data_IF_038569261388
#
_entry.id   IF_038569261388
#
_cell.length_a   1.000
_cell.length_b   1.000
_cell.length_c   1.000
_cell.angle_alpha   90.00
_cell.angle_beta   90.00
_cell.angle_gamma   90.00
#
_symmetry.space_group_name_H-M   'P 1'
#
loop_
_entity.id
_entity.type
_entity.pdbx_description
1 polymer ?
#
# COMPACT_ATOMS: atom_id res chain seq x y z
N UNK A 1 -35.36 5.15 17.54
CA UNK A 1 -34.77 5.02 16.75
C UNK A 1 -34.04 3.60 17.39
N UNK A 2 -33.78 2.46 16.03
CA UNK A 2 -33.02 1.44 16.64
C UNK A 2 -31.56 1.59 17.23
N UNK A 3 -30.92 0.92 17.95
CA UNK A 3 -30.09 1.09 18.49
C UNK A 3 -29.17 0.30 17.22
N UNK A 4 -27.57 0.63 17.64
CA UNK A 4 -26.85 -0.01 16.41
C UNK A 4 -26.07 -1.27 16.61
N UNK A 5 -26.42 -2.12 17.68
CA UNK A 5 -27.02 -3.60 17.57
C UNK A 5 -27.78 -3.98 16.79
N UNK A 6 -29.03 -3.60 16.47
CA UNK A 6 -30.43 -4.14 16.24
C UNK A 6 -30.19 -3.87 14.64
N UNK A 7 -29.33 -2.80 14.03
CA UNK A 7 -29.22 -2.52 12.85
C UNK A 7 -28.21 -3.37 12.46
N UNK A 8 -26.87 -3.44 12.71
CA UNK A 8 -25.91 -4.44 12.54
C UNK A 8 -26.53 -6.11 12.51
N UNK A 9 -27.40 -6.51 13.26
CA UNK A 9 -28.19 -8.00 13.52
C UNK A 9 -29.74 -7.59 12.43
N UNK A 10 -30.10 -6.83 12.07
CA UNK A 10 -30.91 -6.84 10.94
C UNK A 10 -30.30 -6.78 9.56
N UNK A 11 -29.27 -6.22 9.02
CA UNK A 11 -28.23 -6.08 8.24
C UNK A 11 -27.49 -7.65 8.08
N UNK A 12 -27.08 -8.61 9.06
CA UNK A 12 -26.78 -9.15 8.84
C UNK A 12 -27.71 -10.44 8.33
N UNK A 13 -29.22 -10.58 8.76
CA UNK A 13 -30.13 -11.52 8.23
C UNK A 13 -30.55 -10.84 6.66
N UNK A 14 -30.33 -9.59 6.60
CA UNK A 14 -30.93 -9.37 4.79
C UNK A 14 -29.43 -9.55 3.93
N UNK A 15 -28.51 -9.97 4.71
CA UNK A 15 -27.03 -10.23 3.75
C UNK A 15 -26.69 -11.33 3.83
N UNK A 16 -27.32 -12.75 4.72
CA UNK A 16 -27.76 -13.93 4.57
C UNK A 16 -28.51 -14.43 3.68
N UNK A 17 -29.55 -13.35 3.62
CA UNK A 17 -30.47 -13.62 2.15
C UNK A 17 -30.68 -12.93 0.86
N UNK A 18 -29.11 -12.47 0.93
CA UNK A 18 -28.63 -11.96 -0.39
C UNK A 18 -28.81 -10.78 -0.60
N UNK A 19 -29.69 -9.82 -0.18
CA UNK A 19 -30.41 -8.71 0.18
C UNK A 19 -29.00 -7.51 0.56
N UNK A 20 -28.23 -7.29 -0.47
CA UNK A 20 -26.51 -6.70 -0.07
C UNK A 20 -27.20 -5.25 -0.19
N UNK A 21 -27.69 -4.76 -0.94
CA UNK A 21 -27.91 -2.89 -1.26
C UNK A 21 -28.58 -2.81 0.49
N UNK A 22 -29.71 -3.48 0.78
CA UNK A 22 -30.34 -3.25 2.23
C UNK A 22 -29.59 -3.50 3.47
N UNK A 23 -29.13 -4.55 3.01
CA UNK A 23 -27.36 -4.71 4.18
C UNK A 23 -26.98 -3.46 4.60
N UNK A 24 -26.12 -3.33 3.44
CA UNK A 24 -25.59 -2.49 3.08
C UNK A 24 -26.21 -0.93 3.86
N UNK A 25 -27.20 -0.33 3.45
CA UNK A 25 -27.99 0.44 3.90
C UNK A 25 -27.96 0.88 5.40
N UNK A 26 -28.26 -0.33 6.16
CA UNK A 26 -28.20 -0.51 7.73
C UNK A 26 -27.00 -0.50 8.25
N UNK A 27 -25.89 -1.21 7.41
CA UNK A 27 -24.71 -1.11 8.06
C UNK A 27 -24.18 0.43 8.39
N UNK A 28 -24.37 1.04 7.24
CA UNK A 28 -24.08 2.75 7.16
C UNK A 28 -24.80 3.73 8.23
N UNK A 29 -26.07 2.99 8.26
CA UNK A 29 -27.01 3.42 9.70
C UNK A 29 -26.47 3.28 11.10
N UNK A 30 -25.80 1.99 11.00
CA UNK A 30 -24.86 1.46 12.20
C UNK A 30 -23.75 2.25 12.47
N UNK A 31 -23.04 2.55 11.18
CA UNK A 31 -21.94 3.26 11.77
C UNK A 31 -22.44 4.67 12.14
N UNK A 32 -23.40 5.39 11.77
CA UNK A 32 -23.51 6.61 12.03
C UNK A 32 -24.36 6.65 13.37
N UNK A 33 -24.46 6.06 13.49
CA UNK A 33 -25.39 5.63 14.98
C UNK A 33 -23.76 5.46 16.21
N UNK A 34 -23.17 4.84 15.43
CA UNK A 34 -22.11 4.58 16.63
C UNK A 34 -20.87 5.65 16.54
N UNK A 35 -21.17 6.47 15.51
CA UNK A 35 -20.58 8.08 15.45
C UNK A 35 -21.63 8.75 16.33
N UNK A 36 -22.33 8.52 16.97
CA UNK A 36 -23.16 10.08 16.99
C UNK A 36 -22.73 10.46 18.72
N UNK A 37 -21.44 9.45 19.50
CA UNK A 37 -20.87 9.49 20.33
C UNK A 37 -19.26 9.92 20.15
N UNK A 38 -19.10 11.13 19.84
CA UNK A 38 -17.67 11.77 19.11
C UNK A 38 -16.53 10.43 20.15
N UNK A 39 -16.57 10.36 21.39
CA UNK A 39 -15.52 9.47 22.11
C UNK A 39 -15.64 7.71 21.45
N UNK A 40 -16.75 7.47 20.92
CA UNK A 40 -17.05 6.14 20.36
C UNK A 40 -15.65 5.58 18.95
N UNK A 41 -14.79 4.94 18.95
CA UNK A 41 -13.74 4.37 17.78
C UNK A 41 -14.71 3.33 17.25
N UNK A 42 -15.32 3.73 16.03
CA UNK A 42 -15.79 2.23 15.32
C UNK A 42 -15.34 1.40 15.15
N UNK A 43 -15.81 0.10 14.83
CA UNK A 43 -15.59 -1.10 14.46
C UNK A 43 -15.10 -1.86 13.66
N UNK A 44 -13.65 -1.64 13.07
CA UNK A 44 -12.99 -2.03 12.01
C UNK A 44 -13.62 -2.73 10.96
N UNK A 45 -14.15 -4.16 11.89
CA UNK A 45 -14.69 -5.02 11.77
C UNK A 45 -16.27 -4.98 10.61
N UNK A 46 -16.86 -4.08 11.14
CA UNK A 46 -17.60 -3.17 10.60
C UNK A 46 -17.28 -2.31 9.04
N UNK A 47 -16.33 -2.08 9.00
CA UNK A 47 -15.92 -1.06 8.01
C UNK A 47 -15.30 -2.58 6.74
N UNK A 48 -14.37 -3.84 7.59
CA UNK A 48 -14.30 -4.82 6.38
C UNK A 48 -15.75 -5.22 5.83
N UNK A 49 -16.79 -5.86 6.75
CA UNK A 49 -17.67 -5.96 6.42
C UNK A 49 -18.58 -5.22 5.31
N UNK A 50 -18.50 -3.91 5.44
CA UNK A 50 -19.01 -2.89 4.00
C UNK A 50 -18.09 -2.96 2.95
N UNK A 51 -16.88 -2.74 2.91
CA UNK A 51 -15.91 -3.30 1.91
C UNK A 51 -16.19 -4.52 0.82
N UNK A 52 -16.37 -5.69 1.96
CA UNK A 52 -16.77 -7.07 1.31
C UNK A 52 -18.33 -7.07 0.24
N UNK A 53 -19.07 -6.17 0.85
CA UNK A 53 -19.96 -5.97 -0.14
C UNK A 53 -20.15 -5.27 -1.04
N UNK A 54 -19.12 -4.15 -1.04
CA UNK A 54 -19.31 -3.48 -2.18
C UNK A 54 -18.35 -4.15 -3.14
N UNK A 55 -17.66 -4.68 -2.81
CA UNK A 55 -16.51 -5.55 -3.92
C UNK A 55 -17.37 -6.85 -4.56
N UNK A 56 -18.86 -7.23 -3.60
CA UNK A 56 -19.80 -8.60 -4.24
C UNK A 56 -20.94 -7.45 -5.06
N UNK A 57 -21.11 -6.37 -5.03
CA UNK A 57 -22.03 -5.92 -5.92
C UNK A 57 -20.72 -4.71 -7.11
N UNK A 58 -19.66 -5.20 -7.12
CA UNK A 58 -18.71 -4.62 -8.22
C UNK A 58 -18.60 -3.17 -8.42
N UNK A 59 -19.02 -2.76 -6.78
CA UNK A 59 -18.38 -1.32 -6.33
C UNK A 59 -16.53 -1.35 -6.09
N UNK A 60 -16.16 -0.95 -6.85
CA UNK A 60 -14.43 -1.33 -6.39
C UNK A 60 -13.91 0.35 -5.43
N UNK A 61 -14.51 1.03 -6.11
CA UNK A 61 -13.81 2.84 -5.58
C UNK A 61 -14.21 2.43 -4.24
N UNK A 62 -15.90 2.41 -3.89
CA UNK A 62 -16.54 2.33 -2.49
C UNK A 62 -15.99 1.22 -1.99
N UNK A 63 -15.81 0.17 -1.96
CA UNK A 63 -15.00 -1.45 -1.45
C UNK A 63 -14.08 -0.61 -1.08
N UNK A 64 -12.95 -0.10 -1.70
CA UNK A 64 -11.55 0.36 -1.09
C UNK A 64 -11.82 1.73 -0.35
N UNK A 65 -12.79 2.18 -0.52
CA UNK A 65 -12.89 3.38 0.89
C UNK A 65 -12.94 3.14 2.42
N UNK A 66 -13.67 2.04 2.04
CA UNK A 66 -14.16 1.51 3.36
C UNK A 66 -12.73 0.22 3.57
N UNK A 67 -12.06 -0.23 2.77
CA UNK A 67 -10.71 -1.11 2.87
C UNK A 67 -9.79 -0.40 3.76
N UNK A 68 -9.76 1.23 2.92
CA UNK A 68 -8.61 1.93 3.62
C UNK A 68 -8.94 2.69 5.16
N UNK A 69 -10.24 2.68 5.19
CA UNK A 69 -10.50 2.88 6.37
C UNK A 69 -10.96 1.86 7.45
N UNK A 70 -11.42 0.57 7.45
CA UNK A 70 -10.86 -0.78 8.25
C UNK A 70 -8.92 -1.01 8.44
N UNK A 71 -8.02 -0.82 7.80
CA UNK A 71 -6.93 -0.94 7.91
C UNK A 71 -6.45 0.42 8.76
N UNK A 72 -6.82 1.95 8.82
CA UNK A 72 -6.42 3.00 8.96
C UNK A 72 -7.03 2.76 10.92
N UNK A 73 -8.37 2.38 10.95
CA UNK A 73 -8.62 2.03 12.26
C UNK A 73 -7.80 0.97 12.96
N UNK A 74 -7.68 -0.20 12.44
CA UNK A 74 -6.05 -1.01 12.63
C UNK A 74 -5.23 -0.74 13.34
N UNK A 75 -4.89 0.59 12.49
CA UNK A 75 -3.54 1.03 12.98
C UNK A 75 -3.66 1.89 14.16
N UNK A 76 -5.09 2.57 14.08
CA UNK A 76 -5.32 3.55 15.35
C UNK A 76 -5.35 2.60 16.37
N UNK A 77 -5.64 1.61 16.49
CA UNK A 77 -5.48 0.71 17.80
C UNK A 77 -4.77 -0.46 17.59
N UNK A 78 -3.02 0.15 16.98
CA UNK A 78 -2.29 -0.57 17.55
C UNK A 78 -1.86 -1.63 16.56
N UNK A 79 -3.54 -2.71 16.06
CA UNK A 79 -3.49 -3.82 15.44
C UNK A 79 -2.90 -4.19 14.21
N UNK A 80 -1.85 -3.66 14.18
CA UNK A 80 -0.65 -3.35 12.69
C UNK A 80 -0.99 -5.02 12.28
N UNK A 81 -0.56 -6.19 12.66
CA UNK A 81 -0.54 -7.41 12.15
C UNK A 81 -2.17 -7.49 11.28
N UNK A 82 -3.44 -6.65 11.56
CA UNK A 82 -4.94 -7.28 10.75
C UNK A 82 -4.70 -6.22 10.03
N UNK A 83 -4.14 -4.63 10.31
CA UNK A 83 -4.21 -3.49 9.16
C UNK A 83 -3.54 -4.57 7.70
N UNK A 84 -2.55 -5.22 7.81
CA UNK A 84 -1.22 -6.02 7.37
C UNK A 84 -2.55 -7.58 6.14
N UNK A 85 -2.95 -8.16 7.23
CA UNK A 85 -4.38 -8.89 7.08
C UNK A 85 -5.23 -8.16 6.21
N UNK A 86 -5.64 -6.74 6.20
CA UNK A 86 -6.82 -6.16 5.05
C UNK A 86 -5.88 -5.51 4.09
N UNK A 87 -4.84 -5.06 4.07
CA UNK A 87 -4.22 -4.83 2.90
C UNK A 87 -3.92 -6.35 2.21
N UNK A 88 -3.42 -7.18 2.53
CA UNK A 88 -3.39 -8.77 1.67
C UNK A 88 -4.62 -8.95 0.61
N UNK A 89 -5.41 -8.90 1.82
CA UNK A 89 -6.58 -9.31 0.98
C UNK A 89 -6.91 -8.16 0.07
N UNK A 90 -6.82 -7.01 0.19
CA UNK A 90 -7.38 -6.67 -1.04
C UNK A 90 -6.48 -5.97 -2.21
N UNK A 91 -4.83 -6.65 -2.17
CA UNK A 91 -4.07 -6.98 -2.78
C UNK A 91 -4.32 -8.30 -3.73
N UNK A 92 -4.79 -9.55 -3.35
CA UNK A 92 -6.04 -10.32 -4.00
C UNK A 92 -7.08 -10.41 -4.63
N UNK A 93 -7.85 -9.54 -4.31
CA UNK A 93 -9.26 -8.95 -4.39
C UNK A 93 -9.04 -7.96 -5.82
N UNK A 94 -8.59 -7.05 -5.75
CA UNK A 94 -7.52 -6.08 -6.34
C UNK A 94 -6.47 -6.09 -7.12
N UNK A 95 -5.91 -7.19 -7.94
CA UNK A 95 -4.83 -7.35 -8.62
C UNK A 95 -4.07 -6.31 -9.05
N UNK A 96 -4.62 -5.53 -10.00
CA UNK A 96 -4.58 -4.27 -10.99
C UNK A 96 -4.44 -2.88 -9.84
N UNK A 97 -4.84 -2.78 -8.48
CA UNK A 97 -4.71 -1.61 -7.78
C UNK A 97 -3.58 -1.85 -7.37
N UNK A 98 -2.30 -0.50 -7.77
CA UNK A 98 -1.73 -0.19 -6.58
C UNK A 98 -1.40 0.11 -5.56
N UNK A 99 -2.42 0.78 -5.01
CA UNK A 99 -2.27 1.53 -3.60
C UNK A 99 -2.25 0.46 -2.72
N UNK A 100 -2.82 -0.51 -2.52
CA UNK A 100 -2.73 -1.60 -1.21
C UNK A 100 -1.59 -2.03 -1.57
N UNK A 101 -0.33 -2.67 -2.68
CA UNK A 101 1.36 -2.48 -2.42
C UNK A 101 2.09 -1.93 -1.94
N UNK A 102 1.60 -0.66 -1.72
CA UNK A 102 2.64 0.49 -1.24
C UNK A 102 1.85 0.33 0.30
N UNK A 103 0.72 0.18 0.45
CA UNK A 103 0.26 0.81 1.78
C UNK A 103 0.96 -0.75 2.37
N UNK A 104 0.76 -1.86 1.87
CA UNK A 104 1.27 -2.86 2.43
C UNK A 104 3.14 -2.96 2.68
N UNK A 105 3.65 -2.12 1.92
CA UNK A 105 5.13 -1.94 2.16
C UNK A 105 5.50 -1.46 3.16
N UNK A 106 4.58 -0.06 3.39
CA UNK A 106 4.58 1.24 4.35
C UNK A 106 4.97 0.33 5.92
N UNK A 107 3.21 -0.38 5.87
CA UNK A 107 3.17 -1.00 7.09
C UNK A 107 4.01 -2.12 7.30
N UNK A 108 4.24 -3.09 6.60
CA UNK A 108 5.53 -4.24 6.85
C UNK A 108 6.63 -3.73 7.29
N UNK A 109 7.07 -2.46 6.60
CA UNK A 109 7.99 -1.37 6.94
C UNK A 109 7.85 -1.05 8.55
N UNK A 110 7.08 -0.37 9.17
CA UNK A 110 6.95 0.02 10.39
C UNK A 110 6.42 -1.18 11.47
N UNK A 111 6.25 -2.37 10.91
CA UNK A 111 6.61 -3.69 11.57
C UNK A 111 7.93 -4.10 12.18
N UNK A 112 9.26 -3.62 11.23
CA UNK A 112 10.05 -4.09 10.71
C UNK A 112 10.56 -5.49 10.36
N UNK A 113 9.40 -5.59 9.54
CA UNK A 113 8.99 -6.62 8.37
C UNK A 113 9.92 -6.54 7.23
N UNK A 114 11.27 -6.01 7.28
CA UNK A 114 11.76 -5.68 5.95
C UNK A 114 11.96 -6.21 4.87
N UNK A 115 12.27 -7.63 4.86
CA UNK A 115 12.50 -8.82 3.58
C UNK A 115 10.94 -9.00 3.05
N UNK A 116 9.72 -8.96 3.91
CA UNK A 116 8.41 -8.86 2.93
C UNK A 116 8.10 -7.10 2.38
N UNK A 117 8.24 -6.46 3.05
CA UNK A 117 8.01 -4.60 3.07
C UNK A 117 8.67 -4.58 1.43
N UNK A 118 10.27 -5.30 1.43
CA UNK A 118 11.27 -5.12 -0.16
C UNK A 118 10.21 -5.83 -1.20
N UNK A 119 9.51 -6.75 -1.02
CA UNK A 119 8.32 -8.22 -1.46
C UNK A 119 7.63 -7.17 -2.47
N UNK A 120 6.75 -6.38 -1.11
CA UNK A 120 5.60 -5.98 -1.38
C UNK A 120 6.25 -4.45 -2.23
N UNK A 121 6.90 -3.73 -2.16
CA UNK A 121 7.27 -2.61 -2.88
C UNK A 121 7.37 -2.85 -3.99
N UNK A 122 8.63 -3.80 -4.57
CA UNK A 122 8.75 -4.52 -5.64
C UNK A 122 7.92 -4.59 -6.31
N UNK A 123 6.49 -5.56 -5.99
CA UNK A 123 5.57 -5.59 -6.70
C UNK A 123 4.68 -3.88 -6.93
N UNK A 124 5.24 -3.16 -6.03
CA UNK A 124 4.08 -2.09 -6.40
C UNK A 124 4.78 -1.23 -7.47
N UNK A 125 6.03 -0.93 -7.99
CA UNK A 125 7.04 -0.61 -8.77
C UNK A 125 6.75 -1.14 -9.67
N UNK A 126 6.74 -2.30 -9.88
CA UNK A 126 6.44 -3.25 -11.04
C UNK A 126 5.00 -3.46 -11.66
N UNK A 127 4.27 -2.71 -10.74
CA UNK A 127 2.31 -2.90 -11.17
C UNK A 127 2.60 -1.51 -11.76
N UNK A 128 3.07 -0.35 -11.16
CA UNK A 128 3.36 0.83 -12.26
C UNK A 128 4.15 0.63 -13.43
N UNK A 129 5.10 0.18 -13.13
CA UNK A 129 5.77 0.53 -14.47
C UNK A 129 4.86 -1.01 -15.64
N UNK A 130 4.15 -1.23 -15.53
CA UNK A 130 3.22 -2.27 -16.41
C UNK A 130 2.26 -1.54 -17.00
N UNK A 131 1.27 -0.37 -15.93
CA UNK A 131 0.80 0.30 -16.05
C UNK A 131 0.95 1.19 -17.44
N UNK A 132 3.02 1.58 -17.48
CA UNK A 132 3.78 2.73 -18.16
C UNK A 132 3.47 2.02 -19.66
N UNK A 133 3.60 1.03 -19.80
CA UNK A 133 3.74 -0.09 -21.15
C UNK A 133 3.15 0.76 -22.41
N UNK A 134 2.06 1.45 -22.23
CA UNK A 134 1.04 2.20 -22.85
C UNK A 134 1.14 3.61 -22.84
N UNK A 135 1.85 3.84 -21.98
CA UNK A 135 1.58 5.69 -21.97
C UNK A 135 3.27 6.67 -21.77
N UNK A 136 3.87 7.05 -22.55
CA UNK A 136 5.08 7.62 -22.84
C UNK A 136 5.67 8.06 -21.49
N UNK A 137 6.67 6.99 -21.19
CA UNK A 137 7.71 7.05 -20.47
C UNK A 137 8.03 7.46 -18.49
N UNK A 138 6.53 8.17 -18.27
CA UNK A 138 6.10 8.97 -17.00
C UNK A 138 6.51 8.28 -15.81
N UNK A 139 8.11 8.73 -15.64
CA UNK A 139 8.64 8.62 -14.08
C UNK A 139 7.44 8.87 -13.25
N UNK A 140 7.05 7.82 -12.41
CA UNK A 140 5.49 8.25 -11.16
C UNK A 140 6.70 8.47 -10.07
N UNK A 141 6.03 9.80 -10.09
CA UNK A 141 6.69 10.58 -8.78
C UNK A 141 6.57 9.70 -7.44
N UNK A 142 4.89 9.37 -7.49
CA UNK A 142 5.18 8.42 -6.11
C UNK A 142 5.59 7.08 -6.00
N UNK A 143 6.34 6.54 -7.33
CA UNK A 143 7.01 5.51 -6.98
C UNK A 143 8.21 5.83 -6.65
N UNK A 144 9.27 7.00 -7.16
CA UNK A 144 10.70 7.24 -6.64
C UNK A 144 10.27 8.46 -5.09
N UNK A 145 9.10 8.65 -5.12
CA UNK A 145 8.74 8.84 -3.31
C UNK A 145 9.02 7.59 -2.53
N UNK A 146 8.28 6.25 -2.58
CA UNK A 146 8.42 5.01 -1.95
C UNK A 146 9.73 4.63 -1.73
N UNK A 147 10.25 4.65 -3.16
CA UNK A 147 11.89 3.97 -3.24
C UNK A 147 12.27 5.01 -1.75
N UNK A 148 12.74 6.19 -2.19
CA UNK A 148 13.30 7.04 -1.51
C UNK A 148 12.64 6.67 0.42
N UNK A 149 11.78 7.05 0.68
CA UNK A 149 11.33 6.62 1.89
C UNK A 149 11.78 5.15 2.62
N UNK A 150 11.51 4.23 1.51
CA UNK A 150 12.41 2.69 2.17
C UNK A 150 13.51 2.44 2.38
N UNK A 151 14.39 3.80 0.95
CA UNK A 151 16.17 3.37 1.36
C UNK A 151 16.40 4.37 2.05
N UNK A 152 15.74 5.10 2.97
CA UNK A 152 16.22 5.96 4.15
C UNK A 152 16.07 5.11 5.00
N UNK A 153 15.29 3.74 5.45
CA UNK A 153 14.74 3.53 6.48
C UNK A 153 15.96 1.52 6.11
N UNK A 154 15.90 1.69 5.10
CA UNK A 154 17.17 -0.44 4.49
C UNK A 154 17.84 0.46 3.35
N UNK A 155 18.91 0.13 3.73
CA UNK A 155 19.35 0.91 2.35
C UNK A 155 19.77 -0.82 1.33
N UNK A 156 18.52 -0.87 0.88
CA UNK A 156 18.78 -1.68 -0.45
C UNK A 156 19.34 -1.99 -1.35
N UNK A 157 20.43 -2.61 -1.91
CA UNK A 157 20.83 -2.15 -2.86
C UNK A 157 20.47 -2.25 -4.59
N UNK A 158 19.36 -3.30 -4.39
CA UNK A 158 18.21 -3.68 -6.06
C UNK A 158 17.62 -2.02 -6.26
N UNK A 159 16.76 -1.82 -4.94
CA UNK A 159 15.84 -0.77 -5.04
C UNK A 159 16.51 0.28 -5.42
N UNK A 160 17.74 0.55 -5.00
CA UNK A 160 18.45 1.94 -5.30
C UNK A 160 18.95 1.70 -6.56
N UNK A 161 19.00 0.78 -7.52
CA UNK A 161 19.69 0.59 -8.80
C UNK A 161 18.21 0.77 -9.75
N UNK A 162 16.70 0.74 -8.80
CA UNK A 162 15.75 0.68 -9.85
C UNK A 162 15.46 2.36 -9.60
N UNK A 163 15.64 2.85 -8.28
CA UNK A 163 15.48 4.33 -7.99
C UNK A 163 16.65 5.17 -8.84
N UNK A 164 17.69 4.70 -9.32
CA UNK A 164 18.71 5.57 -10.34
C UNK A 164 18.22 5.50 -11.46
N UNK A 165 17.98 4.33 -11.96
CA UNK A 165 17.97 4.49 -13.16
C UNK A 165 16.55 5.10 -14.00
N UNK A 166 15.79 4.96 -12.62
CA UNK A 166 14.16 6.36 -12.75
C UNK A 166 14.68 7.75 -13.22
N UNK A 167 15.87 7.89 -12.01
CA UNK A 167 16.26 9.50 -11.72
C UNK A 167 17.13 9.77 -12.80
N UNK A 168 17.98 8.55 -13.50
CA UNK A 168 18.37 8.95 -14.96
C UNK A 168 17.60 9.36 -16.01
N UNK A 169 16.68 8.46 -16.35
CA UNK A 169 15.48 8.70 -17.32
C UNK A 169 14.74 9.89 -17.05
N UNK A 170 14.93 11.09 -16.10
CA UNK A 170 14.40 11.96 -16.10
C UNK A 170 15.56 13.23 -16.36
N UNK A 171 16.82 13.00 -17.18
CA UNK A 171 17.98 13.93 -17.16
C UNK A 171 18.49 14.12 -15.36
N UNK A 172 17.88 13.44 -14.44
CA UNK A 172 18.66 13.33 -13.29
C UNK A 172 20.05 12.56 -12.96
N UNK A 173 20.71 12.41 -13.76
CA UNK A 173 22.00 11.76 -13.41
C UNK A 173 22.51 12.02 -12.20
N UNK A 174 23.19 13.24 -11.82
CA UNK A 174 23.83 13.23 -10.75
C UNK A 174 23.05 13.18 -9.80
N UNK A 175 21.96 12.92 -9.70
CA UNK A 175 21.02 12.59 -8.52
C UNK A 175 21.21 11.41 -8.36
N UNK A 176 20.85 10.17 -9.53
CA UNK A 176 21.44 8.82 -9.78
C UNK A 176 22.33 8.36 -8.79
N UNK A 177 23.33 9.26 -9.45
CA UNK A 177 24.98 8.72 -8.70
C UNK A 177 24.75 8.87 -7.39
N UNK A 178 24.32 9.90 -7.05
CA UNK A 178 23.98 10.38 -5.39
C UNK A 178 23.92 9.29 -4.58
N UNK A 179 22.15 9.04 -5.07
CA UNK A 179 21.59 7.80 -4.43
C UNK A 179 22.13 6.38 -4.44
N UNK A 180 23.08 5.87 -5.30
CA UNK A 180 23.46 4.93 -5.36
C UNK A 180 24.93 4.92 -4.15
N UNK A 181 25.67 6.11 -4.50
CA UNK A 181 26.54 6.57 -3.65
C UNK A 181 26.43 6.60 -2.47
N UNK A 182 25.12 6.96 -2.09
CA UNK A 182 24.95 7.01 -0.38
C UNK A 182 24.52 5.72 -0.13
N UNK A 183 23.63 4.41 -0.81
CA UNK A 183 23.06 3.27 -0.23
C UNK A 183 23.91 2.50 -0.37
N UNK A 184 25.14 2.97 -1.09
CA UNK A 184 26.80 1.71 -0.93
C UNK A 184 27.10 2.15 0.29
N UNK A 185 27.18 3.40 0.98
CA UNK A 185 28.36 3.56 1.89
C UNK A 185 27.13 2.96 3.31
N UNK A 186 26.35 3.12 3.09
CA UNK A 186 25.47 2.14 4.44
C UNK A 186 25.24 1.34 3.86
N UNK A 187 24.58 0.18 3.11
CA UNK A 187 24.96 -0.77 2.81
C UNK A 187 26.34 -1.91 3.36
N UNK A 188 27.37 -1.23 2.92
CA UNK A 188 28.86 -1.85 3.25
C UNK A 188 28.62 -1.57 4.74
N UNK A 189 28.45 -0.34 4.77
CA UNK A 189 28.84 -0.41 6.74
C UNK A 189 27.62 -1.74 7.30
N UNK A 190 26.80 -1.75 6.57
CA UNK A 190 25.89 -3.34 7.44
C UNK A 190 26.48 -4.14 6.85
N UNK A 191 27.26 -4.30 6.18
CA UNK A 191 28.18 -5.94 5.62
C UNK A 191 27.28 -6.09 4.40
N UNK A 192 26.36 -5.39 3.73
CA UNK A 192 25.66 -5.68 2.89
C UNK A 192 26.98 -6.04 1.24
N UNK A 193 26.40 -6.86 -0.02
CA UNK A 193 27.16 -6.88 -0.93
C UNK A 193 26.54 -5.76 -1.79
N UNK A 194 27.23 -4.88 -2.59
CA UNK A 194 26.73 -3.77 -3.12
C UNK A 194 27.26 -4.04 -4.82
N UNK A 195 28.04 -5.01 -5.24
CA UNK A 195 28.40 -5.37 -6.10
C UNK A 195 27.92 -4.95 -7.75
N UNK A 196 26.41 -4.79 -7.94
CA UNK A 196 26.07 -4.66 -8.47
C UNK A 196 25.42 -3.40 -8.56
N UNK A 197 25.26 -2.69 -7.85
CA UNK A 197 25.36 -1.03 -7.60
C UNK A 197 26.56 -0.80 -8.22
N UNK A 198 27.54 -1.27 -7.98
CA UNK A 198 28.73 -0.64 -8.46
C UNK A 198 29.12 -0.91 -9.67
N UNK A 199 27.95 -1.89 -10.75
CA UNK A 199 28.03 -1.96 -11.87
C UNK A 199 27.23 -0.88 -12.18
N UNK A 200 26.28 -0.59 -11.65
CA UNK A 200 25.48 0.89 -12.28
C UNK A 200 26.09 1.86 -12.12
N UNK A 201 27.01 2.37 -11.08
CA UNK A 201 27.68 3.65 -10.68
C UNK A 201 28.49 3.87 -12.09
N UNK A 202 29.81 2.43 -12.65
CA UNK A 202 30.42 2.25 -13.23
C UNK A 202 29.64 3.12 -15.01
N UNK A 203 28.67 2.35 -14.94
CA UNK A 203 27.81 2.80 -16.44
C UNK A 203 27.31 3.84 -16.53
N UNK A 204 26.65 4.48 -15.37
CA UNK A 204 26.04 5.74 -15.34
C UNK A 204 27.10 7.11 -15.00
N UNK A 205 28.12 6.58 -14.60
CA UNK A 205 29.30 7.27 -14.97
C UNK A 205 29.90 7.26 -16.64
N UNK A 206 30.15 6.64 -16.63
CA UNK A 206 30.76 6.09 -18.60
C UNK A 206 29.31 6.86 -19.69
N UNK A 207 28.31 7.05 -18.75
CA UNK A 207 27.15 7.31 -20.13
C UNK A 207 26.82 6.36 -21.25
N UNK A 208 26.99 4.87 -21.48
CA UNK A 208 26.56 4.36 -22.01
C UNK A 208 25.19 3.46 -21.03
N UNK A 209 24.14 4.34 -22.09
CA UNK A 209 22.38 4.25 -21.47
C UNK A 209 22.37 3.05 -22.64
#
# INVERSE_FOLDING_TARGET
MKSETQLKSEARRLESAGDYDRALALYDEALRAALRDPDAMPEPTLYLRIADLHFRLGRPDDAMEYYRGAAGLYRELGLMVNAVAVWKKVVRVYPEEPEPLRRLAELQLDMGLVAEARVSLRAYVEARAGAEAGVDGAVHDDVVEALRAFLDRDPDPGLAIVLARRLAARNGRPEALQTLRDVRERAMAEGRVAAELERELRALRQGKT
#
